data_IF_870650928298
#
_entry.id   IF_870650928298
#
_cell.length_a   1.000
_cell.length_b   1.000
_cell.length_c   1.000
_cell.angle_alpha   90.00
_cell.angle_beta   90.00
_cell.angle_gamma   90.00
#
_symmetry.space_group_name_H-M   'P 1'
#
loop_
_entity.id
_entity.type
_entity.pdbx_description
1 polymer ?
#
# COMPACT_ATOMS: atom_id res chain seq x y z
N UNK A 1 8.55 22.32 -15.66
CA UNK A 1 8.58 21.05 -16.64
C UNK A 1 9.65 20.18 -17.21
N UNK A 2 9.88 18.84 -17.26
CA UNK A 2 11.36 18.57 -17.98
C UNK A 2 10.64 17.23 -18.51
N UNK A 3 11.01 16.56 -20.07
CA UNK A 3 11.05 15.73 -19.78
C UNK A 3 11.96 14.71 -20.22
N UNK A 4 11.33 13.43 -19.05
CA UNK A 4 11.59 12.17 -18.68
C UNK A 4 11.95 11.23 -19.79
N UNK A 5 10.73 10.77 -20.52
CA UNK A 5 11.10 10.26 -21.43
C UNK A 5 10.22 10.51 -22.93
N UNK A 6 10.77 9.94 -23.98
CA UNK A 6 10.02 10.31 -25.24
C UNK A 6 9.93 8.70 -25.33
N UNK A 7 8.90 8.58 -26.65
CA UNK A 7 8.83 6.86 -27.22
C UNK A 7 10.21 6.50 -28.29
N UNK A 8 10.45 5.65 -27.19
CA UNK A 8 11.51 4.49 -27.52
C UNK A 8 11.56 3.01 -27.76
N UNK A 9 10.85 2.87 -26.92
CA UNK A 9 10.10 1.37 -26.66
C UNK A 9 8.77 0.92 -27.05
N UNK A 10 8.47 -0.23 -27.84
CA UNK A 10 7.07 -0.72 -27.98
C UNK A 10 6.07 -0.73 -26.32
N UNK A 11 7.31 -1.42 -25.79
CA UNK A 11 6.53 -1.45 -24.51
C UNK A 11 5.82 -0.22 -23.57
N UNK A 12 6.95 0.75 -23.87
CA UNK A 12 6.57 2.34 -23.05
C UNK A 12 6.37 3.80 -24.65
N UNK A 13 5.63 3.21 -24.89
CA UNK A 13 5.08 4.02 -26.25
C UNK A 13 4.73 5.57 -25.82
N UNK A 14 5.47 6.32 -24.82
CA UNK A 14 4.57 7.64 -24.24
C UNK A 14 5.68 8.30 -24.24
N UNK A 15 5.16 9.89 -24.11
CA UNK A 15 5.91 10.64 -23.27
C UNK A 15 5.65 10.99 -22.33
N UNK A 16 6.60 10.94 -20.95
CA UNK A 16 6.66 11.11 -19.95
C UNK A 16 6.95 12.53 -19.09
N UNK A 17 6.52 13.17 -18.05
CA UNK A 17 7.00 14.45 -18.24
C UNK A 17 6.43 15.03 -16.68
N UNK A 18 7.76 15.72 -15.85
CA UNK A 18 7.51 15.60 -14.39
C UNK A 18 7.63 17.18 -14.20
N UNK A 19 6.88 17.64 -13.25
CA UNK A 19 7.12 18.94 -12.96
C UNK A 19 7.17 19.11 -11.65
N UNK A 20 8.10 19.39 -10.92
CA UNK A 20 7.73 19.60 -9.01
C UNK A 20 7.09 20.89 -8.82
N UNK A 21 5.96 20.85 -8.29
CA UNK A 21 5.02 21.64 -7.66
C UNK A 21 5.57 21.98 -6.45
N UNK A 22 5.35 22.92 -6.27
CA UNK A 22 6.01 24.01 -4.77
C UNK A 22 4.84 23.87 -3.68
N UNK A 23 4.88 23.84 -2.69
CA UNK A 23 3.58 23.81 -1.73
C UNK A 23 2.97 25.07 -1.68
N UNK A 24 3.48 25.68 -2.15
CA UNK A 24 2.58 27.42 -2.44
C UNK A 24 1.56 27.50 -3.23
N UNK A 25 1.63 26.27 -4.51
CA UNK A 25 0.78 26.56 -5.52
C UNK A 25 -0.78 26.09 -4.94
N UNK A 26 -1.49 26.83 -5.90
CA UNK A 26 -3.22 27.38 -5.67
C UNK A 26 -3.82 26.80 -6.36
N UNK A 27 -3.10 26.52 -7.53
CA UNK A 27 -3.90 25.63 -9.13
C UNK A 27 -3.14 25.00 -9.37
N UNK A 28 -3.07 23.65 -10.05
CA UNK A 28 -2.45 22.77 -11.05
C UNK A 28 -3.57 22.60 -11.56
N UNK A 29 -3.57 22.57 -13.09
CA UNK A 29 -4.38 22.21 -14.62
C UNK A 29 -3.45 21.69 -15.60
N UNK A 30 -3.66 20.78 -16.55
CA UNK A 30 -3.11 19.96 -17.38
C UNK A 30 -4.54 21.26 -18.49
N UNK A 31 -3.61 22.10 -19.48
CA UNK A 31 -4.46 22.76 -20.70
C UNK A 31 -5.00 21.33 -21.59
N UNK A 32 -6.36 21.77 -22.06
CA UNK A 32 -6.32 21.00 -22.76
C UNK A 32 -6.73 21.46 -24.18
N UNK A 33 -6.34 20.49 -25.06
CA UNK A 33 -6.07 20.84 -26.71
C UNK A 33 -6.58 19.28 -27.10
N UNK A 34 -7.10 19.73 -28.38
CA UNK A 34 -7.89 19.24 -29.18
C UNK A 34 -7.89 18.06 -29.73
N UNK A 35 -6.45 17.70 -29.63
CA UNK A 35 -5.44 16.54 -29.72
C UNK A 35 -5.67 15.95 -28.86
N UNK A 36 -6.04 15.78 -27.91
CA UNK A 36 -5.58 14.72 -26.49
C UNK A 36 -6.84 14.53 -24.96
N UNK A 37 -7.26 13.63 -24.94
CA UNK A 37 -8.21 13.45 -24.01
C UNK A 37 -7.35 13.52 -22.47
N UNK A 38 -8.00 14.29 -22.15
CA UNK A 38 -7.33 14.89 -20.26
C UNK A 38 -7.94 13.85 -19.38
N UNK A 39 -7.25 13.19 -18.39
CA UNK A 39 -7.55 12.64 -17.18
C UNK A 39 -6.96 13.58 -16.18
N UNK A 40 -7.46 13.47 -15.14
CA UNK A 40 -8.74 13.82 -15.06
C UNK A 40 -9.54 14.51 -16.01
N UNK A 41 -10.96 14.34 -16.53
CA UNK A 41 -11.40 14.66 -17.83
C UNK A 41 -11.56 16.49 -17.37
N UNK A 42 -11.75 16.82 -16.11
CA UNK A 42 -11.44 18.49 -15.65
C UNK A 42 -10.16 19.01 -15.93
N UNK A 43 -8.90 18.72 -16.00
CA UNK A 43 -8.19 19.13 -16.16
C UNK A 43 -7.50 19.67 -15.21
N UNK A 44 -8.49 19.58 -13.94
CA UNK A 44 -8.13 19.57 -12.69
C UNK A 44 -6.81 18.63 -12.08
N UNK A 45 -5.87 19.04 -11.13
CA UNK A 45 -4.72 17.50 -10.53
C UNK A 45 -4.76 18.20 -9.13
N UNK A 46 -4.72 17.22 -8.17
CA UNK A 46 -5.35 17.72 -6.90
C UNK A 46 -3.59 18.62 -6.35
N UNK A 47 -3.86 19.12 -5.23
CA UNK A 47 -2.57 19.98 -4.86
C UNK A 47 -2.75 19.54 -3.07
N UNK A 48 -1.61 19.06 -2.82
CA UNK A 48 -1.79 19.21 -0.97
C UNK A 48 -2.72 20.53 -0.46
N UNK A 49 -2.95 20.19 0.54
CA UNK A 49 -4.06 21.41 1.02
C UNK A 49 -3.34 21.81 2.64
N UNK A 50 -2.00 21.07 2.33
CA UNK A 50 -1.00 21.63 3.54
C UNK A 50 0.10 22.28 3.18
N UNK A 51 0.61 22.92 4.21
CA UNK A 51 1.51 23.91 4.43
C UNK A 51 2.81 23.15 5.06
N UNK A 52 4.49 24.01 4.86
CA UNK A 52 5.22 23.14 6.02
C UNK A 52 4.86 23.28 7.51
N UNK A 53 3.92 24.19 8.04
CA UNK A 53 3.38 24.16 9.08
C UNK A 53 2.48 23.18 9.58
N UNK A 54 1.56 22.42 8.85
CA UNK A 54 0.12 21.63 8.88
C UNK A 54 0.64 20.79 8.18
N UNK A 55 -0.17 19.33 8.27
CA UNK A 55 -0.34 18.63 7.75
C UNK A 55 -1.52 17.94 7.10
N UNK A 56 -1.63 16.44 6.68
CA UNK A 56 -2.52 16.14 5.84
C UNK A 56 -3.70 15.72 7.20
N UNK A 57 -5.14 15.99 6.65
CA UNK A 57 -5.74 15.51 8.07
C UNK A 57 -6.56 14.71 7.69
N UNK A 58 -6.92 14.08 6.72
CA UNK A 58 -7.37 12.76 6.02
C UNK A 58 -6.34 11.86 5.51
N UNK A 59 -6.06 10.66 5.71
CA UNK A 59 -5.01 9.94 4.49
C UNK A 59 -6.03 9.00 4.38
N UNK A 60 -6.42 7.68 3.14
CA UNK A 60 -6.76 6.70 2.84
C UNK A 60 -5.67 5.80 2.21
N UNK A 61 -5.50 4.81 3.26
CA UNK A 61 -4.52 3.80 2.76
C UNK A 61 -5.32 2.61 1.98
N UNK A 62 -4.00 2.03 0.97
CA UNK A 62 -4.63 1.46 0.13
C UNK A 62 -3.89 0.27 -0.27
N UNK A 63 -4.02 -0.79 -0.97
CA UNK A 63 -2.83 -2.02 -1.47
C UNK A 63 -3.37 -2.93 -1.82
N UNK A 64 -2.23 -3.18 -2.77
CA UNK A 64 -2.53 -4.92 -3.59
C UNK A 64 -3.85 -4.65 -4.59
N UNK A 65 -3.30 -3.54 -5.45
CA UNK A 65 -5.03 -2.86 -5.87
C UNK A 65 -5.06 -3.83 -7.21
N UNK A 66 -3.99 -4.34 -8.00
CA UNK A 66 -4.62 -4.79 -9.13
C UNK A 66 -5.28 -6.25 -9.53
N UNK A 67 -5.69 -6.56 -10.69
CA UNK A 67 -6.21 -7.57 -11.13
C UNK A 67 -5.35 -8.77 -11.41
N UNK A 68 -5.87 -9.88 -10.83
CA UNK A 68 -4.72 -11.03 -10.76
C UNK A 68 -5.45 -11.78 -11.86
N UNK A 69 -3.88 -12.32 -12.71
CA UNK A 69 -4.27 -12.78 -13.98
C UNK A 69 -3.02 -13.42 -14.05
N UNK A 70 -2.51 -14.46 -13.69
CA UNK A 70 -1.22 -15.39 -13.52
C UNK A 70 -1.07 -16.12 -14.25
N UNK A 71 -0.18 -16.61 -14.62
CA UNK A 71 0.24 -17.63 -16.08
C UNK A 71 -0.05 -18.61 -15.31
N UNK A 72 -0.32 -19.53 -14.29
CA UNK A 72 -1.01 -20.77 -13.84
C UNK A 72 -1.88 -20.37 -12.68
N UNK A 73 -3.07 -21.09 -12.65
CA UNK A 73 -4.13 -21.38 -11.59
C UNK A 73 -4.78 -20.40 -11.84
N UNK A 74 -6.22 -19.92 -11.11
CA UNK A 74 -7.29 -19.37 -10.92
C UNK A 74 -6.84 -17.39 -11.45
N UNK A 75 -7.99 -17.21 -12.22
CA UNK A 75 -7.86 -15.48 -12.51
C UNK A 75 -9.31 -14.95 -12.29
N UNK A 76 -8.72 -13.95 -11.54
CA UNK A 76 -9.94 -12.61 -11.28
C UNK A 76 -10.30 -12.48 -12.11
N UNK A 77 -12.04 -12.00 -12.38
CA UNK A 77 -12.70 -11.06 -13.82
C UNK A 77 -12.20 -9.73 -13.46
N UNK A 78 -11.53 -9.28 -14.10
CA UNK A 78 -11.13 -7.73 -14.30
C UNK A 78 -12.38 -6.27 -14.41
N UNK A 79 -13.30 -7.18 -15.21
CA UNK A 79 -14.45 -6.73 -15.34
C UNK A 79 -15.36 -7.12 -14.56
N UNK A 80 -15.39 -7.91 -13.74
CA UNK A 80 -16.87 -7.72 -12.72
C UNK A 80 -16.33 -8.43 -11.43
N UNK A 81 -14.77 -8.98 -11.20
CA UNK A 81 -14.81 -9.60 -9.91
C UNK A 81 -13.48 -8.45 -9.28
N UNK A 82 -13.34 -7.55 -9.59
CA UNK A 82 -12.34 -6.64 -8.73
C UNK A 82 -12.74 -5.45 -8.20
N UNK A 83 -12.41 -5.28 -7.18
CA UNK A 83 -12.77 -4.81 -6.45
C UNK A 83 -12.41 -3.14 -6.70
N UNK A 84 -10.85 -3.01 -6.71
CA UNK A 84 -10.20 -1.73 -6.73
C UNK A 84 -10.64 -0.44 -7.64
N UNK A 85 -11.65 -0.50 -8.32
CA UNK A 85 -12.19 0.66 -9.21
C UNK A 85 -13.17 1.04 -8.60
N UNK A 86 -14.25 0.00 -7.69
CA UNK A 86 -15.17 0.53 -6.46
C UNK A 86 -14.51 1.08 -5.29
N UNK A 87 -13.55 0.78 -4.89
CA UNK A 87 -13.14 0.96 -3.70
C UNK A 87 -12.36 2.70 -3.86
N UNK A 88 -11.40 3.03 -5.04
CA UNK A 88 -10.91 3.77 -5.69
C UNK A 88 -12.06 4.97 -5.48
N UNK A 89 -13.19 4.84 -6.46
CA UNK A 89 -14.58 5.89 -6.36
C UNK A 89 -15.08 5.64 -4.96
N UNK A 90 -14.82 4.88 -4.04
CA UNK A 90 -15.61 5.23 -2.62
C UNK A 90 -14.96 5.75 -1.99
N UNK A 91 -13.21 5.70 -1.88
CA UNK A 91 -12.21 6.58 -1.36
C UNK A 91 -12.67 8.18 -1.66
N UNK A 92 -12.73 8.13 -3.53
CA UNK A 92 -12.66 9.37 -3.56
C UNK A 92 -14.05 10.47 -3.25
N UNK A 93 -14.89 9.45 -3.31
CA UNK A 93 -16.68 10.50 -2.92
C UNK A 93 -16.96 10.12 -1.54
N UNK A 94 -16.99 9.33 -0.34
CA UNK A 94 -17.34 8.96 0.46
C UNK A 94 -15.99 9.57 1.61
N UNK A 95 -15.37 8.95 1.19
CA UNK A 95 -13.54 8.98 2.59
C UNK A 95 -13.09 10.77 1.93
N UNK A 96 -13.21 10.98 0.79
CA UNK A 96 -12.69 12.55 0.25
C UNK A 96 -11.27 12.61 1.25
N UNK A 97 -10.21 11.78 1.13
CA UNK A 97 -9.27 11.93 1.95
C UNK A 97 -7.89 13.40 1.03
N UNK A 98 -7.39 13.93 1.94
CA UNK A 98 -6.20 15.19 1.35
C UNK A 98 -5.22 14.70 1.02
N UNK A 99 -5.03 13.47 1.64
CA UNK A 99 -3.83 12.31 0.87
C UNK A 99 -4.16 10.50 0.85
N UNK A 100 -3.24 10.36 -0.16
CA UNK A 100 -3.47 9.21 -0.59
C UNK A 100 -1.76 8.07 -0.01
N UNK A 101 -2.24 6.89 0.24
CA UNK A 101 -0.86 5.77 0.49
C UNK A 101 -0.97 4.57 0.28
N UNK A 102 -0.57 4.68 -1.29
CA UNK A 102 -0.54 3.44 -1.92
C UNK A 102 0.70 2.60 -1.59
N UNK A 103 0.70 1.23 -0.54
CA UNK A 103 1.56 0.44 -0.38
C UNK A 103 1.81 -0.50 -0.98
N UNK A 104 1.68 -0.35 -2.43
CA UNK A 104 3.03 -1.45 -3.74
C UNK A 104 1.80 -2.53 -4.16
N UNK A 105 2.12 -3.13 -4.97
CA UNK A 105 1.51 -4.07 -6.16
C UNK A 105 0.47 -3.60 -6.54
N UNK A 106 0.60 -3.07 -7.69
CA UNK A 106 -0.02 -2.62 -8.73
C UNK A 106 -0.29 -3.27 -10.42
N UNK A 107 0.28 -4.00 -10.85
CA UNK A 107 0.46 -5.08 -11.87
C UNK A 107 0.37 -6.52 -11.92
N UNK A 108 -0.81 -6.60 -11.78
CA UNK A 108 -0.83 -8.37 -11.29
C UNK A 108 -1.42 -9.22 -12.31
N UNK A 109 -2.02 -8.73 -14.22
CA UNK A 109 -1.67 -9.04 -15.41
C UNK A 109 -0.25 -9.35 -15.79
N UNK A 110 -0.04 -10.81 -15.38
CA UNK A 110 1.37 -11.78 -16.02
C UNK A 110 0.97 -12.14 -17.09
N UNK A 111 -0.53 -12.77 -17.33
CA UNK A 111 -0.50 -13.44 -18.53
C UNK A 111 -2.18 -12.78 -19.41
N UNK A 112 -2.00 -11.59 -19.57
CA UNK A 112 -3.14 -10.97 -19.72
C UNK A 112 -3.78 -12.01 -21.23
N UNK A 113 -3.52 -12.87 -21.67
CA UNK A 113 -4.08 -13.41 -22.52
C UNK A 113 -5.68 -14.51 -22.24
N UNK A 114 -5.59 -14.41 -20.88
CA UNK A 114 -6.52 -15.33 -20.12
C UNK A 114 -7.83 -14.33 -19.55
N UNK A 115 -7.59 -12.96 -19.31
CA UNK A 115 -8.58 -12.53 -19.26
C UNK A 115 -10.10 -12.08 -19.49
N UNK A 116 -10.83 -10.90 -19.39
CA UNK A 116 -12.30 -10.62 -19.79
C UNK A 116 -12.63 -9.59 -19.99
N UNK A 117 -11.71 -8.45 -20.32
CA UNK A 117 -11.76 -7.27 -21.04
C UNK A 117 -10.86 -6.87 -21.86
N UNK A 118 -10.33 -7.76 -23.05
CA UNK A 118 -9.59 -7.26 -23.84
C UNK A 118 -9.98 -6.31 -24.65
N UNK A 119 -11.53 -6.14 -24.60
CA UNK A 119 -12.06 -5.19 -25.64
C UNK A 119 -11.87 -3.45 -25.08
N UNK A 120 -11.79 -3.37 -23.74
CA UNK A 120 -11.23 -2.52 -23.06
C UNK A 120 -10.11 -1.95 -22.89
N UNK A 121 -9.03 -2.81 -23.11
CA UNK A 121 -7.85 -2.70 -22.84
C UNK A 121 -7.15 -3.42 -24.18
N UNK A 122 -7.16 -2.43 -25.42
CA UNK A 122 -6.13 -2.47 -26.71
C UNK A 122 -4.61 -2.27 -25.87
N UNK A 123 -3.84 -3.76 -26.86
CA UNK A 123 -2.29 -3.83 -26.26
C UNK A 123 -1.81 -4.60 -24.45
N UNK A 124 -2.92 -4.63 -24.47
CA UNK A 124 -3.03 -5.51 -22.74
C UNK A 124 -3.72 -6.79 -23.35
N UNK A 125 -2.95 -7.98 -23.66
CA UNK A 125 -4.01 -8.78 -24.36
C UNK A 125 -3.11 -10.08 -24.89
N UNK A 126 -1.96 -10.53 -24.67
CA UNK A 126 -1.41 -10.81 -24.78
C UNK A 126 -0.15 -11.06 -23.33
N UNK A 127 0.49 -12.28 -23.19
CA UNK A 127 1.76 -12.55 -22.20
C UNK A 127 2.53 -11.83 -22.45
N UNK A 128 3.12 -11.17 -23.86
CA UNK A 128 4.36 -10.24 -24.52
C UNK A 128 3.77 -9.02 -24.29
N UNK A 129 2.49 -8.55 -24.26
CA UNK A 129 2.69 -7.03 -23.50
C UNK A 129 2.10 -7.00 -21.67
N UNK A 130 2.19 -8.13 -21.38
CA UNK A 130 2.53 -7.89 -20.00
C UNK A 130 3.44 -6.81 -19.59
N UNK A 131 2.50 -5.77 -18.38
CA UNK A 131 3.20 -4.47 -17.82
C UNK A 131 3.80 -3.34 -19.54
N UNK A 132 3.26 -3.38 -20.07
CA UNK A 132 3.02 -2.49 -21.28
C UNK A 132 2.66 -1.46 -20.65
N UNK A 133 2.63 -0.08 -21.22
CA UNK A 133 1.12 1.14 -21.06
C UNK A 133 0.12 0.73 -20.88
N UNK A 134 -0.31 0.12 -22.04
CA UNK A 134 -1.79 -0.37 -21.98
C UNK A 134 -2.08 -1.23 -20.83
N UNK A 135 -0.92 -1.97 -20.42
CA UNK A 135 -1.71 -2.61 -18.90
C UNK A 135 -1.32 -2.05 -17.79
N UNK A 136 -0.22 -0.91 -17.73
CA UNK A 136 -0.48 -0.10 -16.47
C UNK A 136 -1.65 0.80 -16.45
N UNK A 137 -2.06 0.86 -17.45
CA UNK A 137 -3.13 1.83 -17.78
C UNK A 137 -4.39 1.11 -17.05
N UNK A 138 -4.77 -0.22 -17.78
CA UNK A 138 -5.88 -1.80 -17.10
C UNK A 138 -5.35 -1.65 -15.96
N UNK A 139 -4.71 -1.39 -15.13
CA UNK A 139 -4.52 -1.96 -14.13
C UNK A 139 -4.47 -0.87 -12.47
N UNK A 140 -3.67 0.00 -13.57
CA UNK A 140 -3.84 1.52 -12.23
C UNK A 140 -4.14 2.62 -12.41
N UNK A 141 -3.85 3.49 -13.67
CA UNK A 141 -4.29 4.81 -14.14
C UNK A 141 -6.03 4.67 -13.96
N UNK A 142 -6.38 3.30 -15.02
CA UNK A 142 -7.98 3.56 -15.58
C UNK A 142 -8.96 3.33 -13.89
N UNK A 143 -8.31 2.35 -13.44
CA UNK A 143 -9.67 1.83 -12.31
C UNK A 143 -9.27 2.95 -11.11
N UNK A 144 -8.06 3.63 -11.12
CA UNK A 144 -7.26 4.52 -10.56
C UNK A 144 -8.07 6.04 -10.20
N UNK A 145 -8.53 6.65 -11.75
CA UNK A 145 -8.89 7.72 -12.13
C UNK A 145 -9.58 8.81 -11.47
N UNK A 146 -10.75 8.24 -10.58
CA UNK A 146 -11.35 8.98 -9.58
C UNK A 146 -10.82 9.30 -8.59
N UNK A 147 -9.51 8.55 -8.00
CA UNK A 147 -8.62 8.41 -6.99
C UNK A 147 -7.80 9.45 -6.98
N UNK A 148 -7.15 9.03 -8.09
CA UNK A 148 -5.89 10.17 -8.47
C UNK A 148 -6.28 11.79 -9.01
N UNK A 149 -7.49 11.85 -9.00
CA UNK A 149 -8.35 13.21 -9.02
C UNK A 149 -8.79 13.67 -7.88
N UNK A 150 -8.77 12.82 -6.87
CA UNK A 150 -8.80 13.45 -5.56
C UNK A 150 -8.22 14.43 -4.53
N UNK A 151 -7.16 13.40 -4.56
CA UNK A 151 -6.06 13.59 -3.66
C UNK A 151 -4.65 13.40 -4.31
N UNK A 152 -3.51 14.07 -3.75
CA UNK A 152 -2.01 13.52 -4.06
C UNK A 152 -2.26 12.07 -3.62
N UNK A 153 -1.35 11.72 -4.23
CA UNK A 153 -0.75 9.87 -3.60
C UNK A 153 0.76 9.54 -3.93
N UNK A 154 1.04 8.90 -2.34
CA UNK A 154 2.15 8.48 -2.34
C UNK A 154 2.46 7.17 -2.76
N UNK A 155 3.59 6.79 -3.56
CA UNK A 155 3.43 5.34 -3.34
C UNK A 155 4.68 4.46 -3.24
N UNK A 156 4.28 3.07 -2.94
CA UNK A 156 5.50 2.16 -2.45
C UNK A 156 5.39 1.27 -3.39
N UNK A 157 6.99 0.54 -3.87
CA UNK A 157 6.91 -0.48 -4.58
C UNK A 157 6.62 -1.97 -4.06
N UNK A 158 6.06 -2.75 -4.92
CA UNK A 158 5.30 -4.14 -4.58
C UNK A 158 6.26 -5.08 -5.42
N UNK A 159 6.14 -6.33 -4.54
CA UNK A 159 6.60 -7.47 -5.82
C UNK A 159 6.69 -7.72 -6.88
N UNK A 160 5.30 -7.58 -7.30
CA UNK A 160 4.81 -7.63 -8.62
C UNK A 160 5.66 -6.41 -9.49
N UNK A 161 6.01 -5.41 -8.94
CA UNK A 161 6.72 -4.49 -9.59
C UNK A 161 8.39 -4.37 -9.25
N UNK A 162 9.26 -6.11 -9.13
CA UNK A 162 10.28 -6.28 -8.71
C UNK A 162 10.78 -6.45 -10.72
N UNK A 163 12.58 -6.26 -10.00
CA UNK A 163 12.66 -6.05 -11.32
C UNK A 163 13.08 -7.15 -12.08
N UNK A 164 12.94 -7.85 -13.07
CA UNK A 164 13.07 -9.17 -13.82
C UNK A 164 15.14 -9.11 -13.93
N UNK A 165 14.93 -10.46 -14.13
CA UNK A 165 16.66 -11.19 -14.38
C UNK A 165 17.38 -10.32 -15.63
N UNK A 166 16.87 -9.39 -16.86
CA UNK A 166 17.74 -8.55 -17.24
C UNK A 166 17.85 -7.07 -16.40
N UNK A 167 17.29 -6.97 -15.62
CA UNK A 167 17.20 -5.27 -14.84
C UNK A 167 16.26 -4.42 -16.38
N UNK A 168 15.78 -4.56 -17.04
CA UNK A 168 15.16 -4.13 -18.34
C UNK A 168 14.34 -4.34 -18.44
N UNK A 169 12.91 -3.67 -18.85
CA UNK A 169 11.92 -3.56 -19.24
C UNK A 169 10.82 -4.57 -17.84
N UNK A 170 9.36 -5.06 -18.83
CA UNK A 170 8.25 -5.77 -17.82
C UNK A 170 8.31 -4.67 -16.66
N UNK A 171 7.48 -5.42 -15.98
CA UNK A 171 7.00 -4.35 -14.38
C UNK A 171 7.61 -3.63 -13.45
N UNK A 172 8.62 -3.72 -13.05
CA UNK A 172 9.64 -2.81 -12.82
C UNK A 172 10.50 -1.68 -13.43
N UNK A 173 10.45 -2.26 -14.46
CA UNK A 173 10.47 -1.01 -15.74
C UNK A 173 9.36 -0.24 -15.38
N UNK A 174 8.39 -0.58 -15.69
CA UNK A 174 7.04 0.35 -15.43
C UNK A 174 6.94 1.04 -14.32
N UNK A 175 6.96 0.45 -13.13
CA UNK A 175 7.61 0.94 -12.29
C UNK A 175 8.53 2.59 -12.21
N UNK A 176 9.51 2.01 -12.48
CA UNK A 176 10.30 3.17 -12.45
C UNK A 176 10.46 3.93 -14.02
N UNK A 177 9.72 3.89 -14.93
CA UNK A 177 8.91 4.69 -15.92
C UNK A 177 7.82 5.92 -15.12
N UNK A 178 6.96 4.84 -14.62
CA UNK A 178 5.39 6.08 -14.23
C UNK A 178 5.15 6.24 -13.47
N UNK A 179 5.94 5.85 -12.11
CA UNK A 179 5.18 5.56 -10.39
C UNK A 179 6.48 6.08 -9.63
N UNK A 180 7.32 5.62 -9.69
CA UNK A 180 8.39 6.37 -9.09
C UNK A 180 8.78 7.51 -8.80
N UNK A 181 9.58 7.74 -7.70
CA UNK A 181 10.03 8.86 -7.38
C UNK A 181 10.96 9.59 -8.17
N UNK A 182 11.62 8.70 -8.53
CA UNK A 182 13.32 8.89 -9.53
C UNK A 182 12.71 7.96 -11.04
N UNK A 183 12.27 9.32 -11.53
CA UNK A 183 11.28 8.47 -12.93
C UNK A 183 12.54 8.58 -13.60
N UNK A 184 12.33 7.10 -14.77
CA UNK A 184 13.63 6.75 -15.62
C UNK A 184 13.10 6.52 -17.27
N UNK A 185 14.04 7.04 -18.00
CA UNK A 185 13.57 6.71 -19.39
C UNK A 185 14.41 5.99 -20.30
N UNK A 186 15.36 4.50 -19.70
CA UNK A 186 15.95 3.57 -20.34
C UNK A 186 15.62 2.26 -20.09
N UNK A 187 14.40 1.93 -20.09
CA UNK A 187 13.53 1.03 -18.75
C UNK A 187 14.50 0.17 -18.40
N UNK A 188 15.33 0.98 -17.37
CA UNK A 188 16.26 0.06 -16.29
C UNK A 188 15.34 -0.06 -15.12
N UNK A 189 15.71 -0.84 -13.85
CA UNK A 189 15.25 -1.22 -12.79
C UNK A 189 16.19 -0.95 -11.94
N UNK A 190 16.50 -1.21 -10.60
CA UNK A 190 17.22 -1.36 -9.15
C UNK A 190 16.56 -2.28 -8.49
N UNK A 191 16.77 -3.16 -8.02
CA UNK A 191 16.71 -4.50 -7.05
C UNK A 191 15.97 -3.70 -6.28
N UNK A 192 16.99 -2.82 -5.35
CA UNK A 192 16.93 -1.77 -3.96
C UNK A 192 16.71 -0.69 -4.09
N UNK A 193 16.08 0.08 -4.17
CA UNK A 193 15.52 1.59 -4.25
C UNK A 193 16.18 2.10 -2.78
N UNK A 194 16.75 3.48 -2.82
CA UNK A 194 17.34 4.21 -1.41
C UNK A 194 15.61 4.46 -0.98
N UNK A 195 15.46 4.70 0.87
CA UNK A 195 14.27 4.77 0.79
C UNK A 195 13.70 6.86 0.65
N UNK A 196 13.04 6.93 0.26
CA UNK A 196 12.14 8.10 -0.15
C UNK A 196 11.65 9.01 0.56
N UNK A 197 11.84 10.34 1.30
CA UNK A 197 11.24 10.99 2.33
C UNK A 197 10.40 11.97 1.58
N UNK A 198 8.84 11.94 2.06
CA UNK A 198 7.94 12.63 1.36
C UNK A 198 7.56 14.16 2.29
N UNK A 199 7.88 15.08 2.16
CA UNK A 199 7.78 15.77 3.16
C UNK A 199 5.37 16.37 3.34
N UNK A 200 4.70 16.07 4.26
CA UNK A 200 3.51 16.27 4.54
C UNK A 200 3.46 17.46 5.18
N UNK A 201 4.28 18.44 5.14
CA UNK A 201 3.89 19.50 6.23
C UNK A 201 4.89 18.88 7.75
N UNK A 202 3.93 19.23 8.83
CA UNK A 202 4.75 18.18 9.67
C UNK A 202 4.28 16.77 10.05
N UNK A 203 4.18 15.93 8.81
CA UNK A 203 4.03 14.56 9.07
C UNK A 203 4.93 14.14 7.83
N UNK A 204 6.04 14.06 8.39
CA UNK A 204 6.92 13.33 7.40
C UNK A 204 6.19 11.81 7.29
N UNK A 205 6.59 11.35 5.85
CA UNK A 205 5.92 10.19 5.00
C UNK A 205 7.79 9.70 4.31
N UNK A 206 7.46 8.04 4.82
CA UNK A 206 9.07 7.65 4.19
C UNK A 206 8.42 6.32 3.74
N UNK A 207 8.56 6.10 2.34
CA UNK A 207 8.49 4.97 1.81
C UNK A 207 10.14 4.15 1.64
N UNK A 208 9.89 3.00 2.34
CA UNK A 208 10.79 2.13 2.11
C UNK A 208 10.72 1.10 1.36
N UNK A 209 11.11 0.43 0.11
CA UNK A 209 11.35 -0.57 -1.16
C UNK A 209 11.42 -1.94 -0.45
N UNK A 210 10.69 -2.56 -0.05
CA UNK A 210 10.92 -3.71 0.16
C UNK A 210 10.22 -4.86 -0.82
N UNK A 211 10.18 -4.28 -1.90
CA UNK A 211 9.56 -5.27 -3.52
C UNK A 211 10.63 -6.68 -3.23
N UNK A 212 12.12 -6.42 -2.77
CA UNK A 212 12.78 -7.87 -3.00
C UNK A 212 13.21 -8.40 -1.17
N UNK A 213 12.33 -7.90 -0.49
CA UNK A 213 12.62 -8.43 0.72
C UNK A 213 11.86 -10.03 1.15
N UNK A 214 13.24 -10.82 1.44
CA UNK A 214 12.58 -12.50 1.31
C UNK A 214 11.31 -12.57 0.26
N UNK A 215 12.03 -12.64 -1.04
CA UNK A 215 11.20 -12.61 -2.07
C UNK A 215 10.11 -14.04 -2.07
N UNK A 216 10.61 -14.99 -1.84
CA UNK A 216 9.95 -16.28 -1.65
C UNK A 216 9.23 -16.59 -0.35
N UNK A 217 8.72 -15.57 0.44
CA UNK A 217 8.03 -15.36 2.06
C UNK A 217 8.48 -16.70 2.64
N UNK A 218 9.67 -17.15 2.72
CA UNK A 218 10.02 -18.22 3.34
C UNK A 218 10.75 -17.87 4.80
N UNK A 219 11.14 -16.74 4.89
CA UNK A 219 11.31 -16.23 6.23
C UNK A 219 12.90 -16.23 5.91
N UNK A 220 13.44 -15.86 4.90
CA UNK A 220 14.53 -15.69 4.59
C UNK A 220 15.46 -14.74 5.08
N UNK A 221 16.32 -14.66 5.69
CA UNK A 221 17.06 -13.31 6.32
C UNK A 221 17.83 -12.66 5.19
N UNK A 222 18.14 -13.06 3.77
CA UNK A 222 18.94 -12.64 2.81
C UNK A 222 18.79 -11.32 2.33
N UNK A 223 20.11 -10.49 2.34
CA UNK A 223 19.91 -9.01 2.56
C UNK A 223 19.75 -8.05 3.50
N UNK A 224 19.53 -8.78 4.83
CA UNK A 224 18.96 -8.18 5.87
C UNK A 224 20.35 -6.63 6.24
N UNK A 225 21.40 -7.07 6.19
CA UNK A 225 22.48 -5.68 5.84
C UNK A 225 22.06 -4.62 5.17
N UNK A 226 21.67 -4.30 3.68
CA UNK A 226 20.91 -3.32 3.24
C UNK A 226 19.70 -3.13 3.78
N UNK A 227 18.86 -3.67 4.37
CA UNK A 227 17.81 -3.39 4.98
C UNK A 227 18.02 -2.21 6.53
N UNK A 228 19.18 -2.66 6.93
CA UNK A 228 19.34 -2.42 8.13
C UNK A 228 19.96 -0.82 7.63
N UNK A 229 20.80 -0.64 6.90
CA UNK A 229 21.37 0.56 6.50
C UNK A 229 19.89 1.28 5.98
N UNK A 230 19.38 0.43 5.05
CA UNK A 230 17.98 1.59 4.99
C UNK A 230 17.28 2.34 6.18
N UNK A 231 16.66 1.50 6.96
CA UNK A 231 16.29 1.79 8.34
C UNK A 231 17.10 2.94 9.18
N UNK A 232 18.36 2.34 9.33
CA UNK A 232 18.95 3.71 9.91
C UNK A 232 19.07 4.72 9.10
N UNK A 233 18.96 5.12 7.60
CA UNK A 233 19.18 6.57 6.79
C UNK A 233 17.58 6.67 7.31
N UNK A 234 16.37 6.16 7.70
CA UNK A 234 15.30 6.46 8.52
C UNK A 234 14.95 7.15 9.67
N UNK A 235 15.88 6.32 10.46
CA UNK A 235 15.65 6.93 11.67
C UNK A 235 16.72 8.17 11.85
N UNK A 236 17.88 8.13 10.98
CA UNK A 236 18.99 9.31 10.84
C UNK A 236 17.81 10.61 10.42
N UNK A 237 17.14 11.09 9.69
CA UNK A 237 16.49 11.50 8.98
C UNK A 237 15.22 11.88 10.21
N UNK A 238 14.36 11.41 10.60
CA UNK A 238 13.62 11.17 12.08
C UNK A 238 14.61 12.30 13.02
N UNK A 239 15.20 11.54 13.45
CA UNK A 239 16.26 12.29 14.61
C UNK A 239 16.59 13.89 14.19
N UNK A 240 16.58 13.99 12.91
CA UNK A 240 16.96 15.61 12.51
C UNK A 240 15.73 16.54 12.61
N UNK A 241 14.51 15.61 12.61
CA UNK A 241 13.13 16.53 12.67
C UNK A 241 12.46 15.81 13.98
N UNK A 242 13.04 16.07 14.96
CA UNK A 242 12.52 15.64 16.43
C UNK A 242 11.42 16.52 16.66
N UNK A 243 10.42 17.21 16.46
CA UNK A 243 9.20 18.06 16.30
C UNK A 243 8.31 17.07 15.38
N UNK A 244 8.89 16.97 14.22
CA UNK A 244 7.74 15.86 13.32
C UNK A 244 7.28 14.63 13.53
N UNK A 245 6.29 14.00 13.20
CA UNK A 245 5.44 12.88 13.09
C UNK A 245 6.26 12.03 11.70
N UNK A 246 6.57 10.71 11.91
CA UNK A 246 6.75 10.09 11.13
C UNK A 246 5.73 8.58 10.62
N UNK A 247 5.62 8.73 9.56
CA UNK A 247 4.64 7.47 9.31
C UNK A 247 5.52 6.34 7.70
N UNK A 248 6.34 5.24 8.41
CA UNK A 248 6.74 3.99 7.70
C UNK A 248 6.08 3.83 6.73
N UNK A 249 5.94 3.60 5.55
CA UNK A 249 5.04 3.14 4.52
C UNK A 249 6.30 2.12 3.70
N UNK A 250 5.68 0.68 3.55
CA UNK A 250 6.31 -0.70 2.73
C UNK A 250 5.11 -1.12 2.19
N UNK A 251 5.95 -1.79 1.07
CA UNK A 251 4.99 -3.20 0.76
C UNK A 251 5.25 -4.34 1.53
N UNK A 252 5.93 -4.88 1.63
CA UNK A 252 6.03 -6.21 2.57
C UNK A 252 5.88 -5.80 4.56
N UNK A 253 5.60 -6.63 5.13
CA UNK A 253 5.16 -5.88 6.67
C UNK A 253 6.54 -6.55 7.26
N UNK A 254 6.37 -5.30 8.73
CA UNK A 254 7.81 -5.78 9.21
C UNK A 254 7.14 -6.83 10.49
N UNK A 255 6.48 -6.98 10.89
CA UNK A 255 5.11 -7.47 12.03
C UNK A 255 4.15 -8.35 11.88
N UNK A 256 3.03 -8.02 10.68
CA UNK A 256 2.12 -8.63 10.58
C UNK A 256 1.78 -10.25 11.26
N UNK A 257 0.79 -10.62 11.40
CA UNK A 257 0.57 -11.83 11.97
C UNK A 257 -0.42 -12.53 11.08
N UNK A 258 0.53 -13.44 10.31
CA UNK A 258 -0.18 -14.38 9.26
C UNK A 258 -0.91 -15.65 10.13
N UNK A 259 -0.20 -16.52 10.97
CA UNK A 259 -1.29 -17.35 11.91
C UNK A 259 -0.65 -17.33 12.96
N UNK A 260 -1.63 -17.92 14.42
CA UNK A 260 -1.40 -17.68 15.67
C UNK A 260 -2.09 -19.21 15.99
N UNK A 261 -1.53 -19.86 17.46
CA UNK A 261 -1.96 -21.03 17.87
C UNK A 261 -1.70 -20.80 19.46
N UNK A 262 -2.40 -21.96 19.75
CA UNK A 262 -3.22 -21.61 21.40
C UNK A 262 -1.50 -21.53 22.44
N UNK A 263 -0.78 -22.38 22.06
CA UNK A 263 1.20 -22.08 22.91
C UNK A 263 2.04 -20.65 22.60
N UNK A 264 2.58 -20.53 23.61
CA UNK A 264 3.40 -19.12 23.39
C UNK A 264 4.30 -19.56 22.35
N UNK A 265 4.40 -18.38 21.55
CA UNK A 265 5.39 -19.24 20.36
C UNK A 265 4.80 -19.61 19.13
N UNK A 266 3.49 -20.07 19.12
CA UNK A 266 3.26 -20.51 17.83
C UNK A 266 2.68 -19.42 16.95
N UNK A 267 2.99 -18.81 16.40
CA UNK A 267 2.90 -17.27 15.59
C UNK A 267 3.97 -17.56 14.41
N UNK A 268 3.31 -17.28 13.13
CA UNK A 268 3.60 -17.13 12.12
C UNK A 268 3.48 -15.63 11.75
N UNK A 269 4.52 -14.52 11.61
CA UNK A 269 4.54 -13.66 11.36
C UNK A 269 5.50 -13.32 10.26
N UNK A 270 5.08 -12.04 9.74
CA UNK A 270 6.00 -11.39 8.06
C UNK A 270 6.69 -10.54 8.36
N UNK A 271 7.89 -9.97 7.96
CA UNK A 271 8.65 -10.83 7.07
C UNK A 271 9.93 -10.50 8.11
N UNK A 272 10.68 -11.28 8.23
CA UNK A 272 11.34 -11.86 9.05
C UNK A 272 13.19 -10.99 8.46
N UNK A 273 13.15 -10.58 7.62
CA UNK A 273 14.64 -9.69 6.97
C UNK A 273 14.76 -8.00 7.45
N UNK A 274 13.09 -7.74 7.73
CA UNK A 274 12.93 -6.01 7.95
C UNK A 274 12.85 -5.90 8.95
N UNK A 275 12.19 -6.99 9.92
CA UNK A 275 11.90 -7.19 11.24
C UNK A 275 13.24 -6.90 12.35
N UNK A 276 14.40 -8.12 11.38
CA UNK A 276 15.87 -8.10 11.72
C UNK A 276 16.60 -7.01 11.78
N UNK A 277 16.19 -6.06 10.85
CA UNK A 277 17.42 -4.77 9.99
C UNK A 277 16.52 -3.76 10.57
N UNK A 278 15.48 -4.05 11.33
CA UNK A 278 15.55 -2.76 12.34
C UNK A 278 15.77 -3.26 13.33
N UNK A 279 15.99 -4.16 14.39
CA UNK A 279 16.64 -4.77 15.17
C UNK A 279 18.05 -4.46 15.13
N UNK A 280 19.20 -5.05 14.20
CA UNK A 280 20.08 -4.47 13.75
C UNK A 280 21.02 -2.94 13.72
N UNK A 281 20.00 -2.21 13.53
CA UNK A 281 20.03 -0.36 13.81
C UNK A 281 21.06 -0.48 14.99
N UNK A 282 21.83 0.98 14.51
CA UNK A 282 22.20 1.73 15.49
C UNK A 282 21.65 1.16 17.11
N UNK A 283 20.03 2.18 16.48
CA UNK A 283 18.74 2.02 17.59
C UNK A 283 18.34 0.95 18.31
N UNK A 284 18.82 0.06 17.49
CA UNK A 284 18.04 -1.36 17.97
C UNK A 284 16.32 -1.27 17.87
N UNK A 285 16.24 -0.47 17.04
CA UNK A 285 14.80 0.17 16.96
C UNK A 285 14.17 1.56 15.71
N UNK A 286 12.77 1.09 15.59
CA UNK A 286 12.61 2.62 14.50
C UNK A 286 12.82 3.75 15.63
N UNK A 287 13.00 4.98 15.20
CA UNK A 287 13.25 6.11 16.04
C UNK A 287 12.00 6.82 16.83
N UNK A 288 12.06 6.99 17.96
CA UNK A 288 10.64 7.61 18.42
C UNK A 288 9.90 7.95 17.98
N UNK A 289 9.51 8.86 17.06
CA UNK A 289 8.59 9.73 16.09
C UNK A 289 8.21 8.87 15.03
N UNK A 290 8.72 8.22 14.79
CA UNK A 290 7.89 6.98 13.93
C UNK A 290 6.98 6.38 14.23
N UNK A 291 5.50 7.25 14.15
CA UNK A 291 4.52 7.03 14.82
C UNK A 291 4.08 5.70 14.70
N UNK A 292 4.01 5.10 13.15
CA UNK A 292 3.05 4.29 12.63
C UNK A 292 3.73 3.42 11.20
N UNK A 293 3.20 2.15 11.23
CA UNK A 293 4.01 1.77 10.25
C UNK A 293 2.66 1.19 9.31
N UNK A 294 2.85 1.59 7.83
CA UNK A 294 1.82 1.08 7.12
C UNK A 294 2.49 0.00 5.91
N UNK A 295 1.89 -1.29 5.91
CA UNK A 295 1.92 -2.41 4.70
C UNK A 295 0.81 -2.67 3.76
N UNK A 296 1.09 -3.74 2.73
CA UNK A 296 0.33 -4.22 1.97
C UNK A 296 1.04 -5.69 2.04
N UNK A 297 0.78 -6.09 0.95
CA UNK A 297 1.79 -7.51 0.55
C UNK A 297 0.84 -8.95 0.74
N UNK A 298 0.22 -8.89 1.93
CA UNK A 298 -0.85 -10.03 2.24
C UNK A 298 -2.17 -9.28 2.56
N UNK A 299 -3.12 -10.03 1.19
CA UNK A 299 -4.45 -9.45 0.75
C UNK A 299 -5.39 -9.95 1.93
N UNK A 300 -5.31 -8.88 3.20
CA UNK A 300 -5.95 -8.92 4.04
C UNK A 300 -6.07 -7.18 4.55
N UNK A 301 -6.63 -6.70 5.78
CA UNK A 301 -6.97 -5.50 6.33
C UNK A 301 -6.21 -6.22 7.88
N UNK A 302 -5.04 -6.25 8.43
CA UNK A 302 -5.16 -6.18 10.15
C UNK A 302 -4.20 -4.89 10.74
N UNK A 303 -4.72 -4.60 11.89
CA UNK A 303 -3.56 -3.65 12.60
C UNK A 303 -3.38 -3.97 13.34
N UNK A 304 -2.07 -4.05 13.91
CA UNK A 304 -1.59 -4.61 15.37
C UNK A 304 -0.76 -3.79 16.47
N UNK A 305 -0.76 -3.39 17.50
CA UNK A 305 -0.29 -2.82 18.38
C UNK A 305 0.59 -3.68 19.36
N UNK A 306 1.67 -3.42 19.94
CA UNK A 306 2.90 -4.02 21.07
C UNK A 306 2.48 -2.99 22.62
N UNK A 307 1.89 -2.28 22.49
CA UNK A 307 2.20 -1.18 23.97
C UNK A 307 3.24 -0.98 24.50
N UNK A 308 4.38 -0.93 23.71
CA UNK A 308 5.45 -0.45 23.88
C UNK A 308 6.41 1.01 22.87
N UNK A 309 7.52 0.71 22.67
CA UNK A 309 8.29 2.28 21.95
C UNK A 309 8.22 1.08 20.16
N UNK A 310 8.06 0.50 20.16
CA UNK A 310 7.75 0.00 19.06
C UNK A 310 6.22 0.50 18.07
N UNK A 311 6.60 1.17 17.02
CA UNK A 311 5.19 1.34 16.52
C UNK A 311 4.07 0.41 15.82
N UNK A 312 2.74 1.10 15.80
CA UNK A 312 2.02 -0.12 15.61
C UNK A 312 2.07 -0.14 13.76
N UNK A 313 1.63 -1.70 13.24
CA UNK A 313 1.42 -1.65 12.07
C UNK A 313 -0.07 -1.97 12.03
N UNK A 314 -0.39 -1.35 10.82
CA UNK A 314 -1.62 -1.13 9.86
C UNK A 314 -0.90 -1.97 8.20
N UNK A 315 -1.79 -3.17 8.20
CA UNK A 315 -1.49 -4.00 7.01
C UNK A 315 -3.01 -3.62 6.35
N UNK A 316 -2.91 -3.32 4.85
CA UNK A 316 -4.09 -2.64 4.23
C UNK A 316 -3.68 -3.65 2.68
N UNK A 317 -3.52 -4.88 2.47
CA UNK A 317 -3.95 -5.21 1.46
C UNK A 317 -4.85 -6.10 0.67
N UNK A 318 -6.05 -5.28 1.17
CA UNK A 318 -7.47 -5.98 0.87
C UNK A 318 -8.00 -5.25 0.03
N UNK A 319 -7.38 -4.58 -1.56
CA UNK A 319 -8.00 -3.65 -1.78
C UNK A 319 -8.39 -4.20 -3.76
N UNK A 320 -8.04 -5.37 -4.13
CA UNK A 320 -7.79 -5.75 -5.40
C UNK A 320 -7.71 -7.33 -5.26
N UNK A 321 -6.49 -7.11 -5.05
CA UNK A 321 -6.13 -9.42 -5.22
C UNK A 321 -7.21 -9.87 -4.52
N UNK A 322 -6.89 -11.35 -4.45
CA UNK A 322 -8.05 -12.50 -4.53
C UNK A 322 -7.65 -12.40 -2.37
N UNK A 323 -8.58 -12.79 -1.57
CA UNK A 323 -8.28 -12.12 -0.56
C UNK A 323 -7.45 -13.19 0.79
N UNK A 324 -6.72 -13.14 1.54
CA UNK A 324 -6.07 -14.22 2.05
C UNK A 324 -6.95 -14.66 3.00
N UNK A 325 -6.72 -15.80 4.05
CA UNK A 325 -7.38 -15.90 4.85
C UNK A 325 -6.61 -14.88 6.11
N UNK A 326 -6.73 -14.26 7.41
CA UNK A 326 -6.02 -13.59 8.41
C UNK A 326 -5.85 -14.64 9.71
N UNK A 327 -5.18 -14.52 10.90
CA UNK A 327 -5.52 -15.56 11.94
C UNK A 327 -6.45 -15.02 12.97
N UNK A 328 -7.15 -15.95 13.93
CA UNK A 328 -7.59 -15.87 15.01
C UNK A 328 -7.31 -14.75 15.82
N UNK A 329 -7.49 -13.69 15.76
CA UNK A 329 -7.07 -12.47 17.07
C UNK A 329 -6.84 -12.91 18.61
N UNK A 330 -7.76 -13.96 18.79
CA UNK A 330 -7.89 -14.13 19.83
C UNK A 330 -6.98 -15.19 20.14
N UNK A 331 -5.88 -16.03 19.36
CA UNK A 331 -4.45 -16.13 19.44
C UNK A 331 -3.47 -15.75 18.93
N UNK A 332 -3.52 -14.36 18.85
CA UNK A 332 -2.73 -13.73 18.29
C UNK A 332 -2.13 -12.56 19.75
N UNK A 333 -3.15 -12.17 20.86
CA UNK A 333 -2.92 -11.83 22.20
C UNK A 333 -1.70 -12.21 22.52
N UNK A 334 -0.75 -11.17 22.95
CA UNK A 334 0.09 -11.97 24.16
C UNK A 334 1.39 -12.92 23.17
N UNK A 335 1.33 -12.77 22.04
CA UNK A 335 2.06 -13.57 21.19
C UNK A 335 3.81 -13.07 20.91
N UNK A 336 5.26 -13.80 20.94
CA UNK A 336 6.02 -12.92 20.83
C UNK A 336 6.24 -12.55 19.23
N UNK A 337 6.14 -11.40 18.87
CA UNK A 337 6.71 -11.54 17.46
C UNK A 337 7.47 -10.13 17.17
N UNK A 338 8.46 -10.35 16.23
CA UNK A 338 9.49 -9.67 15.43
C UNK A 338 10.82 -9.95 16.30
N UNK A 339 11.67 -9.36 15.67
CA UNK A 339 13.79 -9.02 16.35
C UNK A 339 13.01 -7.58 17.23
N UNK A 340 13.74 -7.63 18.33
CA UNK A 340 13.56 -8.60 19.51
C UNK A 340 11.78 -9.10 19.57
N UNK A 341 11.64 -10.46 20.26
CA UNK A 341 10.30 -10.67 20.37
C UNK A 341 9.48 -9.96 21.42
N UNK A 342 8.53 -9.28 20.93
CA UNK A 342 7.77 -8.35 21.68
C UNK A 342 6.06 -9.12 21.86
N UNK A 343 5.69 -9.22 23.02
CA UNK A 343 4.25 -9.53 23.36
C UNK A 343 2.98 -8.76 22.51
N UNK A 344 2.65 -9.22 21.55
CA UNK A 344 1.62 -8.54 20.85
C UNK A 344 0.34 -8.13 22.19
N UNK A 345 0.00 -6.72 22.30
CA UNK A 345 -1.01 -6.30 22.95
C UNK A 345 -2.42 -5.96 21.96
N UNK A 346 -2.36 -6.06 21.05
CA UNK A 346 -3.65 -5.99 20.25
C UNK A 346 -3.40 -6.06 18.80
N UNK A 347 -4.27 -7.12 18.36
CA UNK A 347 -4.75 -6.97 17.06
C UNK A 347 -6.21 -7.06 16.51
N UNK A 348 -6.16 -6.35 15.12
CA UNK A 348 -7.68 -6.48 14.57
C UNK A 348 -7.66 -6.62 13.42
N UNK A 349 -7.58 -7.94 12.60
CA UNK A 349 -8.12 -8.15 11.25
C UNK A 349 -9.47 -8.76 10.89
N UNK A 350 -9.76 -8.00 9.60
CA UNK A 350 -11.49 -8.03 8.98
C UNK A 350 -11.53 -8.96 8.35
N UNK A 351 -12.05 -10.16 8.70
CA UNK A 351 -11.84 -11.59 7.98
C UNK A 351 -13.26 -11.78 7.92
N UNK A 352 -14.28 -12.35 7.29
CA UNK A 352 -14.95 -13.32 6.92
C UNK A 352 -15.93 -14.32 8.14
N UNK A 353 -16.59 -14.59 9.07
CA UNK A 353 -16.48 -15.43 10.14
C UNK A 353 -16.52 -16.82 9.80
N UNK A 354 -16.03 -17.69 10.22
CA UNK A 354 -15.67 -17.88 12.11
C UNK A 354 -14.29 -16.39 12.15
N UNK A 355 -13.92 -16.28 12.95
CA UNK A 355 -12.42 -15.98 13.04
C UNK A 355 -11.48 -16.47 12.12
N UNK A 356 -10.22 -16.21 11.66
CA UNK A 356 -9.35 -16.88 11.03
C UNK A 356 -9.82 -17.53 9.63
N UNK A 357 -11.24 -16.75 9.24
CA UNK A 357 -11.37 -16.62 7.62
C UNK A 357 -11.07 -15.92 6.68
N UNK A 358 -11.48 -16.00 5.49
CA UNK A 358 -11.12 -15.16 4.28
C UNK A 358 -10.61 -13.77 4.95
N UNK A 359 -10.33 -12.77 4.21
CA UNK A 359 -10.01 -11.30 4.04
C UNK A 359 -11.40 -10.42 4.05
N UNK A 360 -11.80 -9.16 4.00
CA UNK A 360 -12.68 -8.29 3.88
C UNK A 360 -12.31 -7.85 2.40
N UNK A 361 -12.70 -7.03 1.92
CA UNK A 361 -12.18 -6.10 0.71
C UNK A 361 -12.75 -4.58 1.02
N UNK A 362 -11.40 -3.76 1.38
CA UNK A 362 -11.77 -2.56 1.96
C UNK A 362 -10.78 -1.47 1.99
N UNK A 363 -9.83 -0.97 2.98
CA UNK A 363 -9.12 0.25 2.70
C UNK A 363 -9.24 1.04 4.51
N UNK A 364 -8.15 1.40 4.38
CA UNK A 364 -8.03 2.21 5.68
C UNK A 364 -8.09 3.39 5.54
N UNK A 365 -9.07 4.15 6.63
CA UNK A 365 -9.06 5.94 6.78
C UNK A 365 -8.51 5.94 7.98
N UNK A 366 -7.19 7.20 8.08
CA UNK A 366 -6.64 7.91 8.82
C UNK A 366 -7.09 9.08 8.66
N UNK A 367 -7.77 9.78 10.38
CA UNK A 367 -8.40 11.05 10.65
C UNK A 367 -7.20 11.66 11.64
N UNK A 368 -6.80 12.79 11.30
CA UNK A 368 -6.30 13.94 12.02
C UNK A 368 -7.40 14.22 13.30
N UNK A 369 -6.89 14.07 14.80
CA UNK A 369 -7.99 14.61 15.42
C UNK A 369 -6.87 15.99 16.74
N UNK A 370 -6.49 15.94 15.89
CA UNK A 370 -5.80 17.37 16.38
C UNK A 370 -4.34 17.42 17.16
N UNK A 371 -3.72 15.90 16.99
CA UNK A 371 -2.67 15.89 17.37
C UNK A 371 -2.12 14.37 17.75
N UNK A 372 -3.49 13.28 17.20
CA UNK A 372 -3.20 12.49 16.87
C UNK A 372 -4.30 11.68 16.21
N UNK A 373 -4.48 10.40 15.36
CA UNK A 373 -4.61 9.53 14.24
C UNK A 373 -6.16 8.66 14.79
N UNK A 374 -7.17 8.85 14.29
CA UNK A 374 -7.94 7.48 14.60
C UNK A 374 -8.34 6.47 13.27
N UNK A 375 -8.10 5.86 13.84
CA UNK A 375 -8.01 4.67 12.28
C UNK A 375 -9.20 3.80 12.13
N UNK A 376 -9.90 3.74 10.87
CA UNK A 376 -10.93 2.72 10.82
C UNK A 376 -10.43 1.87 9.59
N UNK A 377 -11.18 1.09 9.46
CA UNK A 377 -11.19 0.01 8.29
C UNK A 377 -12.65 0.28 7.49
N UNK A 378 -12.95 0.45 5.73
CA UNK A 378 -13.74 0.88 5.72
C UNK A 378 -14.22 -0.35 3.84
N UNK A 379 -15.52 -0.49 4.31
CA UNK A 379 -15.61 -1.27 3.06
C UNK A 379 -15.77 -0.54 1.75
N UNK A 380 -16.05 -1.41 0.33
CA UNK A 380 -16.36 -0.76 -0.88
C UNK A 380 -17.07 0.08 -0.96
N UNK A 381 -18.32 0.12 -0.21
CA UNK A 381 -19.46 1.20 -0.06
C UNK A 381 -19.04 2.79 1.23
N UNK A 382 -17.82 2.50 1.81
CA UNK A 382 -16.92 3.70 2.87
C UNK A 382 -17.56 3.73 4.07
N UNK A 383 -18.75 2.32 4.41
CA UNK A 383 -18.87 2.29 5.56
C UNK A 383 -17.79 1.55 6.69
N UNK A 384 -17.37 1.88 7.82
CA UNK A 384 -16.76 1.64 8.71
C UNK A 384 -16.91 0.10 9.14
N UNK A 385 -16.42 -0.78 9.06
CA UNK A 385 -16.38 -2.43 9.60
C UNK A 385 -15.29 -2.24 10.93
N UNK A 386 -15.69 -3.01 11.85
CA UNK A 386 -15.09 -2.97 12.65
C UNK A 386 -14.95 -1.52 13.85
N UNK A 387 -14.14 -1.44 15.14
CA UNK A 387 -14.13 -0.28 16.13
C UNK A 387 -13.11 0.74 15.22
N UNK A 388 -13.39 2.12 15.38
CA UNK A 388 -12.46 3.29 15.40
C UNK A 388 -11.54 3.23 16.39
N UNK A 389 -10.15 3.24 15.97
CA UNK A 389 -9.10 2.99 16.94
C UNK A 389 -8.49 4.48 16.46
N UNK A 390 -7.86 5.24 18.15
CA UNK A 390 -7.01 6.55 18.02
C UNK A 390 -5.73 6.05 18.52
N UNK A 391 -4.79 6.62 17.56
CA UNK A 391 -3.95 6.25 17.85
C UNK A 391 -2.96 6.69 19.14
N UNK A 392 -2.30 5.78 20.47
CA UNK A 392 -1.60 7.32 21.20
C UNK A 392 -0.53 8.06 21.12
N UNK A 393 -0.25 8.95 21.59
CA UNK A 393 0.35 10.30 21.13
C UNK A 393 1.72 9.69 22.08
N UNK A 394 1.86 8.62 23.34
CA UNK A 394 2.63 8.46 23.48
C UNK A 394 3.74 7.87 23.54
N UNK A 395 5.28 8.01 22.84
CA UNK A 395 6.33 7.93 22.56
C UNK A 395 6.75 6.23 22.99
N UNK A 396 6.71 6.20 24.01
CA UNK A 396 7.72 5.24 24.69
C UNK A 396 6.30 4.03 24.98
N UNK A 397 4.83 3.86 24.43
CA UNK A 397 4.12 2.98 24.53
C UNK A 397 3.27 3.49 23.77
N UNK A 398 3.50 3.10 22.47
CA UNK A 398 2.90 3.38 21.36
C UNK A 398 1.56 2.27 21.48
N UNK A 399 0.36 2.62 20.91
CA UNK A 399 -1.00 1.41 20.93
C UNK A 399 -2.00 1.82 20.36
N UNK A 400 -2.60 1.16 19.71
CA UNK A 400 -4.33 1.84 19.00
C UNK A 400 -5.61 1.91 20.20
N UNK A 401 -6.20 2.93 20.63
CA UNK A 401 -7.22 2.71 21.21
C UNK A 401 -8.20 2.72 20.82
N UNK A 402 -9.04 1.29 20.62
CA UNK A 402 -10.29 1.34 19.76
C UNK A 402 -11.42 1.50 20.91
N UNK A 403 -12.50 2.25 20.21
CA UNK A 403 -13.64 2.60 20.93
C UNK A 403 -14.60 1.57 21.06
N UNK A 404 -15.10 1.04 22.15
CA UNK A 404 -16.05 0.03 22.07
C UNK A 404 -17.33 -0.29 21.91
N UNK A 405 -17.32 -0.60 20.42
CA UNK A 405 -18.29 -0.91 20.15
C UNK A 405 -18.57 -0.87 18.59
N UNK A 406 -18.10 -1.30 17.73
CA UNK A 406 -18.73 -1.30 16.25
C UNK A 406 -17.82 -2.35 15.70
N UNK A 407 -17.74 -3.60 15.84
CA UNK A 407 -17.83 -5.21 15.64
C UNK A 407 -18.82 -5.83 16.35
N UNK A 408 -19.88 -6.50 16.18
CA UNK A 408 -19.94 -7.41 14.83
C UNK A 408 -20.80 -7.25 14.44
N UNK A 409 -21.08 -7.48 12.59
CA UNK A 409 -22.68 -7.86 12.14
C UNK A 409 -22.39 -9.14 12.01
N UNK A 410 -22.64 -9.81 13.12
CA UNK A 410 -23.30 -11.38 12.64
C UNK A 410 -24.74 -11.26 11.59
N UNK A 411 -24.37 -11.70 10.30
CA UNK A 411 -25.17 -11.80 9.22
C UNK A 411 -25.25 -10.67 8.76
N UNK A 412 -23.97 -10.94 7.52
CA UNK A 412 -24.46 -10.64 6.09
C UNK A 412 -23.83 -9.72 5.12
N UNK A 413 -22.19 -10.35 3.89
CA UNK A 413 -22.87 -10.21 2.71
C UNK A 413 -22.02 -11.22 2.12
N UNK A 414 -23.02 -12.48 1.19
CA UNK A 414 -22.36 -12.98 0.18
C UNK A 414 -22.19 -12.05 -1.04
N UNK A 415 -21.26 -12.43 -1.42
CA UNK A 415 -21.02 -11.58 -2.83
C UNK A 415 -21.08 -12.89 -3.51
N UNK A 416 -22.31 -13.20 -4.48
CA UNK A 416 -21.99 -13.98 -5.19
C UNK A 416 -22.67 -15.66 -4.88
N UNK A 417 -24.06 -15.97 -5.18
CA UNK A 417 -24.42 -17.34 -5.00
C UNK A 417 -23.72 -17.69 -5.92
N UNK A 418 -23.41 -19.38 -5.58
CA UNK A 418 -23.02 -20.04 -7.23
C UNK A 418 -24.34 -20.40 -8.20
N UNK A 419 -24.04 -19.98 -9.15
CA UNK A 419 -25.45 -20.89 -10.06
C UNK A 419 -25.22 -21.94 -10.09
N UNK A 420 -25.74 -23.11 -9.54
CA UNK A 420 -25.62 -24.55 -9.74
C UNK A 420 -26.40 -24.99 -11.26
N UNK A 421 -26.33 -26.34 -11.32
CA UNK A 421 -27.26 -26.40 -12.83
C UNK A 421 -25.68 -27.47 -13.88
N UNK A 422 -26.72 -28.56 -12.66
CA UNK A 422 -26.72 -30.49 -13.38
C UNK A 422 -24.33 -30.88 -13.19
#
# INVERSE_FOLDING_TARGET
>A
MHVVSTPSTPQFPTTVCELGVPLTASDARLEGVSAATLHPANGRLPLPTWTSMSRPERIAVIGDTGCEVPTAGPVQSCRTGWPFPVLANSIATVTQPDLVIHVGDYFYREDPAKEDDPRRNPGCTTTAEAASWACVVADFFRPAETLLARAPIALTRGNHEDCNSRFRGGAGAAWFHYLADELRADDSCDRHSAPVAIRAGTLNLVSLDSSYADPDDTGSTAGEGIFTAQFDQVNQDAQQHPHDDYFLFTHKPLWMVKSAGQQPGEVTWLTRVLSNAVADTPAHSLAPNVRLVLSGHVHLYQMIDFNTARPPQVTVGSSGGPLDDGPDDRLVHNQPVGTPPQPVNQSITQTVSPAGGPGIFGYADLRSTGGTWDLAFRRANGAALGPICTLSTRLDTKSFQCAPGAATDGVTDRPGKPVGGR
#
